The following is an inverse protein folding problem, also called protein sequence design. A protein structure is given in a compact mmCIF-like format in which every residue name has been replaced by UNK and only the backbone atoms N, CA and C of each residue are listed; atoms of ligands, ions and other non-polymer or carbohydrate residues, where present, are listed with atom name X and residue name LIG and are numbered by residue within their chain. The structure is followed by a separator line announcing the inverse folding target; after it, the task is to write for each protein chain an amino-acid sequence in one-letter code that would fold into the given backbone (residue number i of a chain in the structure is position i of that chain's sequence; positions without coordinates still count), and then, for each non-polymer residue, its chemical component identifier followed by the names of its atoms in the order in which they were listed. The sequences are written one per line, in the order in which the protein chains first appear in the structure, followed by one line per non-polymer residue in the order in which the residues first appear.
data_IF_678741145017
#
_entry.id   IF_678741145017
#
_cell.length_a   1.000
_cell.length_b   1.000
_cell.length_c   1.000
_cell.angle_alpha   90.00
_cell.angle_beta   90.00
_cell.angle_gamma   90.00
#
_symmetry.space_group_name_H-M   'P 1'
#
loop_
_entity.id
_entity.type
_entity.pdbx_description
1 polymer ?
#
# COMPACT_ATOMS: atom_id res chain seq x y z
N UNK A 1 8.73 28.82 -9.27
CA UNK A 1 7.63 27.68 -8.91
C UNK A 1 7.70 26.24 -9.12
N UNK A 2 8.44 25.78 -10.32
CA UNK A 2 8.49 24.07 -10.52
C UNK A 2 9.42 24.03 -10.00
N UNK A 3 10.26 24.49 -10.48
CA UNK A 3 11.82 24.52 -9.45
C UNK A 3 11.57 24.12 -8.03
N UNK A 4 10.79 25.09 -7.33
CA UNK A 4 10.52 24.86 -6.03
C UNK A 4 9.74 23.34 -5.22
N UNK A 5 8.54 23.02 -6.67
CA UNK A 5 8.25 22.07 -6.08
C UNK A 5 8.92 20.29 -6.34
N UNK A 6 9.56 20.50 -7.97
CA UNK A 6 10.41 19.78 -7.80
C UNK A 6 11.80 19.23 -6.21
N UNK A 7 12.68 20.09 -6.19
CA UNK A 7 13.00 20.16 -5.32
C UNK A 7 12.00 19.59 -3.71
N UNK A 8 10.84 19.94 -3.29
CA UNK A 8 10.19 19.86 -1.89
C UNK A 8 9.54 18.12 -2.49
N UNK A 9 9.18 17.78 -3.51
CA UNK A 9 8.98 16.03 -4.24
C UNK A 9 10.55 15.46 -3.86
N UNK A 10 11.89 15.92 -4.61
CA UNK A 10 12.57 15.01 -4.36
C UNK A 10 13.01 14.89 -2.87
N UNK A 11 13.09 15.79 -2.08
CA UNK A 11 13.37 15.96 -0.39
C UNK A 11 12.46 14.70 0.07
N UNK A 12 11.19 14.74 0.01
CA UNK A 12 10.14 14.10 0.32
C UNK A 12 10.20 12.70 0.05
N UNK A 13 10.71 12.51 -0.91
CA UNK A 13 10.98 10.81 -1.57
C UNK A 13 12.37 10.68 -0.73
N UNK A 14 13.69 11.42 -0.81
CA UNK A 14 14.53 10.76 -0.31
C UNK A 14 14.40 10.70 1.57
N UNK A 15 13.72 11.14 2.05
CA UNK A 15 13.67 11.51 3.55
C UNK A 15 12.65 9.69 3.81
N UNK A 16 11.73 9.69 3.06
CA UNK A 16 10.85 8.55 3.05
C UNK A 16 11.66 7.39 2.84
N UNK A 17 12.47 6.93 1.98
CA UNK A 17 13.21 5.49 1.79
C UNK A 17 14.08 5.86 2.61
N UNK A 18 14.90 6.93 2.98
CA UNK A 18 15.84 6.80 3.69
C UNK A 18 15.68 6.45 5.16
N UNK A 19 14.07 6.67 5.81
CA UNK A 19 13.70 6.24 6.40
C UNK A 19 13.72 5.22 6.68
N UNK A 20 12.25 4.52 5.68
CA UNK A 20 12.66 3.19 5.70
C UNK A 20 13.70 1.96 5.31
N UNK A 21 14.93 2.39 4.78
CA UNK A 21 15.88 1.95 4.36
C UNK A 21 16.50 1.91 6.09
N UNK A 22 16.81 2.92 7.00
CA UNK A 22 17.27 2.45 8.50
C UNK A 22 16.34 1.48 9.22
N UNK A 23 14.95 1.89 9.06
CA UNK A 23 14.12 0.92 9.93
C UNK A 23 14.58 -0.27 9.53
N UNK A 24 14.20 -0.88 8.21
CA UNK A 24 14.53 -1.83 7.58
C UNK A 24 15.69 -2.74 8.13
N UNK A 25 17.00 -1.99 7.44
CA UNK A 25 17.70 -2.44 7.67
C UNK A 25 18.19 -2.57 9.21
N UNK A 26 17.62 -2.27 10.53
CA UNK A 26 17.87 -2.66 11.59
C UNK A 26 16.88 -4.15 11.78
N UNK A 27 15.69 -4.10 11.00
CA UNK A 27 15.07 -5.07 11.47
C UNK A 27 15.73 -6.42 10.48
N UNK A 28 16.42 -6.44 9.52
CA UNK A 28 17.15 -7.52 8.75
C UNK A 28 18.51 -7.34 9.49
N UNK A 29 19.15 -6.59 9.75
CA UNK A 29 20.03 -7.20 10.77
C UNK A 29 19.91 -8.17 11.76
N UNK A 30 18.77 -7.41 12.64
CA UNK A 30 18.35 -8.71 13.56
C UNK A 30 17.59 -9.72 13.52
N UNK A 31 17.30 -9.99 11.92
CA UNK A 31 17.18 -11.54 11.93
C UNK A 31 17.32 -11.98 11.09
N UNK A 32 19.02 -11.76 10.25
CA UNK A 32 19.65 -12.59 9.50
C UNK A 32 21.06 -12.35 10.45
N UNK A 33 21.39 -12.11 11.69
CA UNK A 33 22.58 -11.48 12.79
C UNK A 33 23.69 -11.22 11.69
N UNK A 34 23.13 -10.28 10.49
CA UNK A 34 24.31 -10.15 9.82
C UNK A 34 24.55 -8.57 9.27
N UNK A 35 25.11 -7.43 10.27
CA UNK A 35 24.98 -5.82 9.60
C UNK A 35 24.70 -5.40 7.72
N UNK A 36 26.03 -6.19 7.08
CA UNK A 36 26.12 -6.19 6.06
C UNK A 36 24.96 -6.23 4.98
N UNK A 37 24.87 -7.69 5.53
CA UNK A 37 23.08 -8.00 4.48
C UNK A 37 22.25 -7.09 4.87
N UNK A 38 21.63 -7.15 6.06
CA UNK A 38 20.44 -6.23 6.74
C UNK A 38 20.60 -4.78 6.22
N UNK A 39 21.79 -4.17 5.88
CA UNK A 39 22.31 -2.69 5.51
C UNK A 39 21.42 -3.23 3.57
N UNK A 40 22.23 -3.80 3.35
CA UNK A 40 21.93 -4.62 1.79
C UNK A 40 20.37 -4.51 2.04
N UNK A 41 19.73 -5.71 2.48
CA UNK A 41 18.61 -5.79 2.34
C UNK A 41 17.56 -4.49 2.73
N UNK A 42 17.89 -3.96 3.67
CA UNK A 42 16.81 -2.49 4.35
C UNK A 42 16.70 -1.39 3.29
N UNK A 43 17.97 -1.08 2.22
CA UNK A 43 18.38 -0.41 1.63
C UNK A 43 17.69 -0.67 0.51
N UNK A 44 17.77 -1.72 -0.06
CA UNK A 44 17.05 -2.27 -1.83
C UNK A 44 15.72 -2.63 -1.26
N UNK A 45 14.90 -3.22 0.02
CA UNK A 45 13.68 -2.93 -0.40
C UNK A 45 12.62 -1.74 0.20
N UNK A 46 13.57 -0.48 1.22
CA UNK A 46 12.83 0.26 0.89
C UNK A 46 13.14 1.25 -0.08
N UNK A 47 13.38 0.98 -1.12
CA UNK A 47 13.44 1.48 -2.50
C UNK A 47 12.55 1.13 -3.58
N UNK A 48 12.45 -0.43 -3.19
CA UNK A 48 11.81 -1.54 -3.88
C UNK A 48 10.21 -1.26 -3.54
N UNK A 49 9.75 -0.73 -1.89
CA UNK A 49 8.99 -0.83 -2.01
C UNK A 49 8.26 0.47 -1.84
N UNK A 50 8.91 1.70 -1.81
CA UNK A 50 8.39 3.14 -2.20
C UNK A 50 7.88 3.09 -3.99
N UNK A 51 8.74 2.98 -4.86
CA UNK A 51 8.66 2.51 -6.37
C UNK A 51 7.28 1.48 -6.66
N UNK A 52 6.67 0.08 -5.47
CA UNK A 52 5.79 -0.35 -5.88
C UNK A 52 6.61 -1.25 -6.85
N UNK A 53 7.95 -1.81 -6.22
CA UNK A 53 8.50 -2.75 -7.62
C UNK A 53 8.37 -4.07 -7.48
N UNK A 54 8.52 -4.46 -6.04
CA UNK A 54 8.20 -5.98 -5.62
C UNK A 54 9.01 -7.00 -5.74
N UNK A 55 10.10 -6.28 -6.08
CA UNK A 55 11.66 -6.88 -6.06
C UNK A 55 12.29 -7.21 -4.35
N UNK A 56 12.54 -8.80 -4.15
CA UNK A 56 13.42 -8.51 -2.96
C UNK A 56 14.78 -9.54 -3.52
N UNK A 57 15.80 -9.48 -2.56
CA UNK A 57 16.97 -10.03 -2.99
C UNK A 57 16.97 -11.60 -2.34
N UNK A 58 15.75 -12.35 -2.25
CA UNK A 58 15.63 -13.37 -1.50
C UNK A 58 14.29 -14.21 -2.76
N UNK A 59 14.52 -15.35 -3.14
CA UNK A 59 13.89 -15.80 -4.21
C UNK A 59 12.30 -16.19 -2.91
N UNK A 60 12.12 -16.59 -1.79
CA UNK A 60 10.61 -16.19 -1.22
C UNK A 60 9.98 -15.50 -0.46
N UNK A 61 10.69 -14.21 -0.98
CA UNK A 61 10.40 -12.83 -1.03
C UNK A 61 10.04 -12.39 0.19
N UNK A 62 9.08 -11.83 1.39
CA UNK A 62 8.92 -11.32 2.75
C UNK A 62 8.07 -12.56 3.61
N UNK A 63 8.16 -14.08 2.70
CA UNK A 63 7.35 -15.21 3.44
C UNK A 63 8.09 -15.34 5.19
N UNK A 64 9.65 -15.39 4.75
CA UNK A 64 10.44 -15.72 6.15
C UNK A 64 10.15 -14.63 7.34
N UNK A 65 9.30 -13.55 7.13
CA UNK A 65 9.84 -12.28 8.21
C UNK A 65 7.91 -12.18 8.29
N UNK A 66 6.86 -12.81 7.59
CA UNK A 66 5.19 -12.71 8.45
C UNK A 66 4.89 -12.61 9.98
N UNK A 67 5.89 -13.17 10.93
CA UNK A 67 6.08 -12.62 12.00
C UNK A 67 6.59 -11.35 12.67
N UNK A 68 7.59 -10.67 11.70
CA UNK A 68 8.24 -9.39 12.02
C UNK A 68 7.06 -8.23 11.58
N UNK A 69 5.54 -7.77 12.72
CA UNK A 69 5.37 -6.93 12.42
C UNK A 69 5.62 -5.55 11.86
N UNK A 70 6.69 -5.36 12.58
CA UNK A 70 7.59 -4.20 12.62
C UNK A 70 8.35 -3.52 10.79
N UNK A 71 8.66 -4.97 10.13
CA UNK A 71 8.62 -5.29 8.87
C UNK A 71 8.13 -4.61 7.79
N UNK A 72 6.79 -5.67 8.12
CA UNK A 72 5.62 -5.89 7.27
C UNK A 72 5.07 -4.93 7.31
N UNK A 73 4.43 -3.77 8.57
CA UNK A 73 4.18 -1.99 8.54
C UNK A 73 5.18 -1.31 7.65
N UNK A 74 6.54 -1.21 8.00
CA UNK A 74 7.36 -0.08 7.20
C UNK A 74 7.18 -0.82 5.80
N UNK A 75 7.19 -1.91 4.72
CA UNK A 75 6.59 -2.05 3.65
C UNK A 75 5.64 -1.84 3.10
N UNK A 76 4.66 -2.12 4.04
CA UNK A 76 3.53 -1.09 3.75
C UNK A 76 3.36 -0.09 3.57
N UNK A 77 3.79 0.89 4.53
CA UNK A 77 3.68 2.31 4.72
C UNK A 77 4.31 2.90 4.01
N UNK A 78 5.82 1.94 3.23
CA UNK A 78 6.51 2.74 2.12
C UNK A 78 5.54 2.38 0.76
N UNK A 79 4.83 1.50 0.56
CA UNK A 79 3.77 1.12 -0.81
C UNK A 79 2.80 2.30 -0.57
N UNK A 80 2.38 2.42 0.71
CA UNK A 80 1.23 3.62 0.28
C UNK A 80 1.40 4.90 -0.10
N UNK A 81 2.89 5.26 0.52
CA UNK A 81 3.33 6.63 0.68
C UNK A 81 3.79 6.90 -0.86
N UNK A 82 4.33 5.59 -1.54
CA UNK A 82 4.81 5.70 -3.08
C UNK A 82 3.29 6.14 -3.69
N UNK A 83 2.17 4.48 -3.55
CA UNK A 83 1.27 4.55 -4.35
C UNK A 83 0.18 6.38 -4.07
N UNK A 84 0.43 6.67 -3.20
CA UNK A 84 0.03 7.88 -2.97
C UNK A 84 0.15 9.14 -4.13
N UNK A 85 1.64 8.80 -4.48
CA UNK A 85 1.57 10.00 -4.88
C UNK A 85 2.80 11.58 -3.80
N UNK A 86 4.00 11.76 -3.80
CA UNK A 86 4.25 12.18 -3.39
C UNK A 86 3.66 14.03 -3.26
N UNK A 87 3.13 14.63 -4.38
CA UNK A 87 2.82 15.08 -4.27
C UNK A 87 1.12 15.66 -3.55
N UNK A 88 0.43 14.59 -3.34
CA UNK A 88 -0.73 14.64 -2.54
C UNK A 88 -0.24 14.26 -1.29
N UNK A 89 0.78 13.47 -0.40
CA UNK A 89 1.33 13.86 0.59
C UNK A 89 1.88 14.82 1.15
N UNK A 90 2.44 15.41 0.01
CA UNK A 90 2.63 16.73 0.42
C UNK A 90 1.70 17.91 0.99
N UNK A 91 0.18 17.75 0.32
CA UNK A 91 -0.73 18.18 0.85
C UNK A 91 -1.38 17.59 1.86
N UNK A 92 -1.24 16.21 2.19
CA UNK A 92 -2.42 15.81 3.20
C UNK A 92 -1.49 16.55 4.81
N UNK A 93 -0.61 16.85 4.52
CA UNK A 93 0.84 17.35 5.25
C UNK A 93 -0.19 19.24 5.92
N UNK A 94 -0.95 19.83 5.21
CA UNK A 94 -1.69 20.47 5.58
C UNK A 94 -2.61 20.30 6.56
N UNK A 95 -3.06 18.76 6.58
CA UNK A 95 -4.18 18.97 7.93
C UNK A 95 -3.42 19.27 8.77
N UNK A 96 -2.65 18.99 9.47
CA UNK A 96 -2.03 19.49 10.66
C UNK A 96 -1.85 20.94 11.18
N UNK A 97 -1.71 21.50 9.92
CA UNK A 97 -1.75 23.00 9.64
C UNK A 97 -3.16 23.80 9.59
N UNK A 98 -4.09 22.68 10.04
CA UNK A 98 -5.83 23.41 10.03
C UNK A 98 -6.36 24.06 8.23
N UNK A 99 -5.26 23.52 7.50
CA UNK A 99 -5.87 24.28 6.16
C UNK A 99 -6.69 23.26 5.17
N UNK A 100 -7.55 23.56 4.41
CA UNK A 100 -8.29 23.01 3.54
C UNK A 100 -7.77 21.95 2.33
N UNK A 101 -8.00 21.08 2.36
CA UNK A 101 -7.02 20.27 1.22
C UNK A 101 -8.36 20.39 0.14
N UNK A 102 -7.47 20.04 -0.86
CA UNK A 102 -8.35 19.82 -2.35
C UNK A 102 -8.74 18.77 -2.30
N UNK A 103 -9.74 18.92 -3.04
CA UNK A 103 -10.36 17.70 -3.09
C UNK A 103 -9.84 16.49 -4.11
N UNK A 104 -9.52 16.50 -4.75
CA UNK A 104 -8.72 15.63 -5.50
C UNK A 104 -7.90 14.72 -4.07
N UNK A 105 -7.26 15.70 -3.40
CA UNK A 105 -6.31 15.22 -2.07
C UNK A 105 -6.96 13.94 -1.26
N UNK A 106 -8.21 15.01 -0.80
CA UNK A 106 -9.65 14.24 -0.25
C UNK A 106 -10.16 12.85 -0.74
N UNK A 107 -10.46 12.75 -2.02
CA UNK A 107 -10.89 11.88 -3.26
C UNK A 107 -9.61 10.30 -2.97
N UNK A 108 -8.84 11.18 -2.74
CA UNK A 108 -7.30 9.83 -3.30
C UNK A 108 -7.42 8.96 -1.48
N UNK A 109 -7.37 10.10 -0.59
CA UNK A 109 -7.44 9.75 0.99
C UNK A 109 -8.11 8.50 1.00
N UNK A 110 -9.39 9.01 0.89
CA UNK A 110 -10.90 7.93 1.24
C UNK A 110 -10.51 7.08 0.81
N UNK A 111 -10.77 6.95 -0.85
CA UNK A 111 -10.51 6.10 -1.71
C UNK A 111 -9.49 5.07 -0.76
N UNK A 112 -7.81 5.31 -1.07
CA UNK A 112 -6.79 4.42 -0.42
C UNK A 112 -7.28 4.09 0.69
N UNK A 113 -7.93 4.49 1.43
CA UNK A 113 -8.15 3.82 2.69
C UNK A 113 -9.66 3.04 2.69
N UNK A 114 -10.12 3.04 2.07
CA UNK A 114 -11.15 2.18 2.00
C UNK A 114 -10.88 1.08 1.12
N UNK A 115 -10.32 1.03 0.11
CA UNK A 115 -10.37 -0.48 -0.38
C UNK A 115 -8.47 -1.30 0.23
N UNK A 116 -7.84 -0.57 1.34
CA UNK A 116 -6.94 -0.84 2.02
C UNK A 116 -7.71 -1.60 3.30
N UNK A 117 -8.95 -0.84 3.92
CA UNK A 117 -9.18 -1.54 4.98
C UNK A 117 -10.70 -2.59 4.15
N UNK A 118 -11.38 -2.51 2.95
CA UNK A 118 -12.18 -3.37 2.59
C UNK A 118 -11.56 -4.56 2.23
N UNK A 119 -9.79 -4.90 1.36
CA UNK A 119 -9.12 -5.65 0.86
C UNK A 119 -8.59 -6.17 2.36
N UNK A 120 -8.01 -5.68 3.48
CA UNK A 120 -7.78 -6.22 4.43
C UNK A 120 -9.05 -7.22 5.44
N UNK A 121 -9.96 -6.84 5.34
CA UNK A 121 -10.98 -7.54 6.10
C UNK A 121 -11.11 -8.74 5.11
N UNK A 122 -11.57 -8.62 3.75
CA UNK A 122 -11.96 -9.49 3.28
C UNK A 122 -10.78 -10.61 3.23
N UNK A 123 -9.48 -10.17 3.07
CA UNK A 123 -8.50 -10.99 3.09
C UNK A 123 -8.37 -11.77 4.08
N UNK A 124 -8.79 -11.08 5.48
CA UNK A 124 -8.60 -11.58 6.44
C UNK A 124 -9.50 -12.76 7.18
N UNK A 125 -11.10 -12.25 6.75
CA UNK A 125 -12.33 -13.57 6.52
C UNK A 125 -11.53 -14.30 5.73
N UNK A 126 -11.58 -14.37 4.63
CA UNK A 126 -11.36 -15.32 3.33
C UNK A 126 -9.97 -16.52 3.92
N UNK A 127 -9.04 -15.94 4.15
CA UNK A 127 -8.16 -16.75 4.62
C UNK A 127 -7.48 -17.01 6.06
N UNK A 128 -8.67 -16.74 6.60
CA UNK A 128 -8.59 -17.32 8.10
C UNK A 128 -7.92 -18.21 8.63
N UNK A 129 -8.64 -19.57 7.86
CA UNK A 129 -8.09 -21.02 7.89
C UNK A 129 -7.60 -21.52 6.37
N UNK A 130 -7.22 -20.46 5.45
CA UNK A 130 -6.22 -20.64 4.79
C UNK A 130 -5.29 -20.81 4.73
N UNK A 131 -3.94 -19.79 3.65
CA UNK A 131 -2.66 -19.20 4.17
C UNK A 131 -2.86 -18.91 5.23
N UNK A 132 -3.53 -17.58 6.38
CA UNK A 132 -2.96 -17.46 7.80
C UNK A 132 -3.64 -18.63 8.61
N UNK A 133 -3.78 -19.83 8.52
CA UNK A 133 -3.97 -21.06 9.49
C UNK A 133 -2.56 -21.19 10.04
N UNK A 134 -2.55 -21.59 11.43
CA UNK A 134 -1.39 -21.63 12.28
C UNK A 134 -0.69 -20.33 13.07
N UNK A 135 -1.03 -19.55 12.46
CA UNK A 135 -0.99 -17.84 12.95
C UNK A 135 -1.69 -17.26 14.10
N UNK A 136 -0.76 -16.43 14.61
CA UNK A 136 -1.42 -15.87 16.51
C UNK A 136 -2.60 -14.85 15.21
N UNK A 137 -3.81 -13.89 16.08
CA UNK A 137 -4.64 -13.46 15.89
C UNK A 137 -3.88 -12.23 15.29
N UNK A 138 -2.71 -11.55 16.00
CA UNK A 138 -1.89 -10.46 15.69
C UNK A 138 -1.16 -10.68 14.38
N UNK A 139 -0.71 -11.85 14.16
CA UNK A 139 -0.11 -12.19 13.10
C UNK A 139 -1.04 -12.39 11.84
N UNK A 140 -1.87 -12.76 11.82
CA UNK A 140 -3.31 -12.89 10.63
C UNK A 140 -3.60 -11.37 10.09
N UNK A 141 -3.95 -10.61 11.43
CA UNK A 141 -4.06 -9.00 11.20
C UNK A 141 -3.36 -8.04 10.32
N UNK A 142 -1.80 -8.58 10.63
CA UNK A 142 -0.60 -7.50 10.44
C UNK A 142 -0.64 -8.53 8.69
N UNK A 143 -0.41 -9.88 8.42
CA UNK A 143 -0.85 -9.92 7.14
C UNK A 143 -1.22 -9.80 6.43
N UNK A 144 -2.70 -9.78 6.64
CA UNK A 144 -3.77 -9.59 5.77
C UNK A 144 -3.64 -7.80 5.35
N UNK A 145 -3.43 -7.03 6.37
CA UNK A 145 -3.09 -6.00 6.25
C UNK A 145 -1.82 -5.51 5.16
N UNK A 146 -0.76 -6.55 4.88
CA UNK A 146 0.39 -6.63 4.41
C UNK A 146 -0.25 -7.37 2.69
N UNK A 147 -1.08 -8.14 2.64
CA UNK A 147 -1.74 -8.36 1.33
C UNK A 147 -2.38 -7.10 0.68
N UNK A 148 -3.48 -6.82 1.74
CA UNK A 148 -4.29 -5.76 0.63
C UNK A 148 -3.40 -4.64 0.67
N UNK A 149 -2.18 -3.99 0.99
CA UNK A 149 -1.32 -2.72 0.29
C UNK A 149 -0.72 -3.28 -0.29
N UNK A 150 0.11 -4.50 -0.57
CA UNK A 150 1.04 -4.93 -1.93
C UNK A 150 0.20 -5.51 -2.87
N UNK A 151 -1.44 -6.14 -2.58
CA UNK A 151 -1.87 -6.26 -3.96
C UNK A 151 -2.42 -4.77 -4.87
N UNK A 152 -2.01 -3.92 -4.54
CA UNK A 152 -2.35 -2.10 -5.20
C UNK A 152 -0.83 -1.86 -5.92
N UNK A 153 -0.68 -3.20 -6.16
CA UNK A 153 0.31 -3.09 -7.82
C UNK A 153 1.85 -2.91 -6.89
N UNK A 154 2.20 -3.55 -6.07
CA UNK A 154 3.53 -3.25 -5.34
C UNK A 154 4.28 -4.80 -5.31
N UNK A 155 3.87 -5.86 -5.30
CA UNK A 155 4.00 -6.89 -6.01
C UNK A 155 5.16 -7.91 -4.59
N UNK A 156 5.24 -7.42 -3.41
CA UNK A 156 5.51 -8.12 -3.11
C UNK A 156 5.10 -9.48 -1.76
N UNK A 157 5.33 -10.36 -0.81
CA UNK A 157 4.28 -11.28 -0.52
C UNK A 157 5.49 -11.77 0.79
N UNK A 158 4.21 -11.72 2.03
CA UNK A 158 4.58 -12.07 3.22
C UNK A 158 4.07 -13.61 3.88
N UNK A 159 2.87 -13.82 2.58
CA UNK A 159 2.40 -15.56 2.59
C UNK A 159 2.48 -16.00 1.17
N UNK A 160 2.24 -17.55 1.23
CA UNK A 160 1.98 -18.25 0.12
C UNK A 160 1.09 -18.44 -0.62
N UNK A 161 0.80 -17.62 -1.75
CA UNK A 161 -0.04 -17.01 -2.62
C UNK A 161 -0.54 -18.32 -3.36
N UNK A 162 0.19 -19.22 -3.55
CA UNK A 162 0.46 -20.16 -4.51
C UNK A 162 -0.90 -21.21 -3.95
N UNK A 163 -1.43 -21.52 -2.94
CA UNK A 163 -2.57 -21.86 -2.04
C UNK A 163 -3.86 -20.90 -1.13
N UNK A 164 -3.86 -20.05 -1.69
CA UNK A 164 -5.34 -19.04 -1.61
C UNK A 164 -6.45 -19.14 -2.00
N UNK A 165 -7.54 -19.03 -1.36
CA UNK A 165 -8.90 -19.40 -2.26
C UNK A 165 -9.14 -18.59 -3.65
N UNK A 166 -9.75 -19.01 -4.40
CA UNK A 166 -9.81 -18.62 -5.49
C UNK A 166 -10.62 -17.49 -5.38
N UNK A 167 -11.28 -16.87 -4.29
CA UNK A 167 -12.41 -15.50 -3.31
C UNK A 167 -11.45 -14.68 -3.57
N UNK A 168 -10.27 -15.11 -2.91
CA UNK A 168 -8.82 -14.28 -2.54
C UNK A 168 -8.48 -13.63 -3.81
N UNK A 169 -8.14 -14.95 -4.27
CA UNK A 169 -7.26 -14.44 -5.72
C UNK A 169 -8.06 -13.66 -6.47
N UNK A 170 -9.57 -13.42 -6.84
CA UNK A 170 -10.35 -12.54 -7.45
C UNK A 170 -10.41 -10.98 -6.79
N UNK A 171 -10.42 -11.04 -5.44
CA UNK A 171 -10.11 -10.18 -5.02
C UNK A 171 -8.53 -9.14 -4.94
N UNK A 172 -7.80 -10.03 -4.97
CA UNK A 172 -6.57 -9.72 -5.56
C UNK A 172 -6.34 -8.82 -6.57
N UNK A 173 -6.96 -9.67 -7.62
CA UNK A 173 -7.16 -9.12 -8.77
C UNK A 173 -7.75 -7.92 -8.98
N UNK A 174 -8.84 -7.76 -8.30
CA UNK A 174 -9.94 -6.30 -8.50
C UNK A 174 -8.85 -5.27 -7.86
N UNK A 175 -8.12 -5.68 -6.69
CA UNK A 175 -6.94 -4.81 -5.94
C UNK A 175 -6.12 -4.60 -6.95
N UNK A 176 -5.80 -5.44 -7.83
CA UNK A 176 -4.44 -5.02 -8.58
C UNK A 176 -4.88 -4.01 -9.74
N UNK A 177 -6.21 -3.69 -10.50
CA UNK A 177 -6.75 -3.46 -11.20
C UNK A 177 -7.19 -1.61 -10.70
N UNK A 178 -7.54 -1.57 -9.07
CA UNK A 178 -7.82 -0.64 -8.33
C UNK A 178 -6.37 0.10 -8.26
N UNK A 179 -5.40 0.41 -8.76
CA UNK A 179 -4.37 0.55 -8.54
C UNK A 179 -4.09 2.14 -7.34
N UNK A 180 -2.95 2.85 -7.92
CA UNK A 180 -2.36 3.61 -7.08
C UNK A 180 -3.11 5.22 -7.54
N UNK A 181 -2.84 6.84 -7.10
CA UNK A 181 -3.08 7.98 -7.10
C UNK A 181 -2.28 8.50 -8.67
N UNK A 182 -2.91 9.23 -9.25
CA UNK A 182 -1.93 9.58 -9.61
C UNK A 182 -0.81 10.79 -9.48
N UNK A 183 -0.02 10.38 -10.35
CA UNK A 183 1.68 10.39 -10.36
C UNK A 183 2.17 9.68 -8.73
N UNK A 184 1.55 9.11 -8.74
CA UNK A 184 1.80 7.71 -7.50
C UNK A 184 2.87 7.11 -8.45
N UNK A 185 3.55 5.79 -7.88
CA UNK A 185 4.81 5.11 -8.20
C UNK A 185 3.84 3.53 -9.07
N UNK A 186 2.83 3.47 -7.78
CA UNK A 186 1.87 2.24 -8.40
C UNK A 186 0.61 2.19 -10.06
N UNK A 187 0.88 1.33 -10.36
CA UNK A 187 0.10 1.14 -11.67
C UNK A 187 -1.45 0.76 -11.22
N UNK A 188 -1.55 0.25 -12.07
CA UNK A 188 -3.36 -0.03 -12.47
C UNK A 188 -4.14 1.63 -12.63
N UNK A 189 -5.73 1.38 -12.69
CA UNK A 189 -6.42 2.56 -12.73
C UNK A 189 -6.39 3.29 -11.68
N UNK A 190 -6.06 5.01 -11.61
CA UNK A 190 -5.86 5.74 -10.73
C UNK A 190 -7.03 5.89 -9.78
N UNK A 191 -6.42 5.86 -8.49
CA UNK A 191 -8.19 5.61 -8.03
C UNK A 191 -8.81 7.12 -7.59
N UNK A 192 -8.50 7.88 -8.40
CA UNK A 192 -9.30 9.30 -8.56
C UNK A 192 -10.44 8.75 -10.01
N UNK A 193 -9.84 8.05 -11.03
CA UNK A 193 -10.84 7.03 -11.91
C UNK A 193 -11.73 6.55 -11.66
N UNK A 194 -11.59 5.20 -10.77
CA UNK A 194 -12.60 4.33 -10.15
C UNK A 194 -13.63 5.30 -8.84
N UNK A 195 -12.80 6.36 -8.34
CA UNK A 195 -13.50 7.37 -7.29
C UNK A 195 -15.05 7.79 -8.28
N UNK A 196 -14.48 8.49 -9.50
CA UNK A 196 -15.14 9.35 -9.85
C UNK A 196 -15.99 8.49 -10.46
N UNK A 197 -16.04 7.21 -11.10
CA UNK A 197 -16.92 6.41 -11.69
C UNK A 197 -18.14 5.96 -10.63
N UNK A 198 -17.41 5.82 -9.46
CA UNK A 198 -18.34 5.34 -8.11
C UNK A 198 -19.06 6.36 -8.44
N UNK A 199 -19.13 7.55 -7.80
CA UNK A 199 -19.65 8.79 -7.76
C UNK A 199 -20.56 9.03 -8.99
N UNK A 200 -20.22 8.71 -9.96
CA UNK A 200 -21.50 8.81 -11.23
C UNK A 200 -22.42 7.83 -11.16
N UNK A 201 -21.71 7.12 -10.89
CA UNK A 201 -23.38 5.58 -10.85
C UNK A 201 -24.05 6.22 -10.18
N UNK A 202 -23.62 6.36 -9.04
CA UNK A 202 -23.87 6.34 -7.47
C UNK A 202 -25.34 7.75 -8.08
N UNK A 203 -24.90 8.64 -8.10
CA UNK A 203 -25.34 9.73 -8.89
C UNK A 203 -26.51 9.52 -10.05
N UNK A 204 -26.16 8.83 -10.84
CA UNK A 204 -27.18 8.13 -12.42
C UNK A 204 -28.31 7.20 -11.26
N UNK A 205 -28.18 6.41 -10.22
CA UNK A 205 -28.96 5.60 -9.83
C UNK A 205 -29.71 7.07 -8.93
N UNK A 206 -29.50 7.84 -7.90
CA UNK A 206 -30.04 8.64 -7.56
C UNK A 206 -31.08 9.37 -7.77
N UNK A 207 -30.27 10.14 -8.86
CA UNK A 207 -31.26 10.85 -10.11
C UNK A 207 -32.85 10.18 -10.73
N UNK A 208 -32.32 9.20 -11.14
CA UNK A 208 -33.79 8.61 -11.78
C UNK A 208 -34.41 8.21 -10.97
N UNK A 209 -34.25 8.11 -9.31
CA UNK A 209 -35.54 8.27 -8.49
C UNK A 209 -35.95 9.37 -8.37
N UNK A 210 -35.34 10.56 -8.72
CA UNK A 210 -36.25 11.88 -8.55
C UNK A 210 -36.87 12.20 -9.54
N UNK A 211 -36.80 11.56 -10.70
CA UNK A 211 -37.42 11.79 -12.32
C UNK A 211 -38.78 10.95 -12.11
N UNK A 212 -38.74 10.12 -11.39
CA UNK A 212 -40.05 9.24 -11.21
C UNK A 212 -40.97 9.75 -10.35
N UNK A 213 -40.89 10.92 -9.79
CA UNK A 213 -41.55 11.61 -8.89
C UNK A 213 -41.85 12.77 -9.50
#
# INVERSE_FOLDING_TARGET
EIKKSLIRIFKYTFIVELTGAIILSACFTFSEHSLLTGLKFGFFTSISAFCNAGFFLKNDNLIGYNSFPLLTYTVSFLIILGGMSPAICLMLQNIFKGKKLPPVAVLVFYTTLALLIGGTLFFFLSEYNGVLSGMSIADKIHNAWFQSATSRTAGFNSVDLSSINPGTFLLMVALMIAGGSPGGTAGGLKTTTISVLFLTCYNAIRIKDNVVR
#
